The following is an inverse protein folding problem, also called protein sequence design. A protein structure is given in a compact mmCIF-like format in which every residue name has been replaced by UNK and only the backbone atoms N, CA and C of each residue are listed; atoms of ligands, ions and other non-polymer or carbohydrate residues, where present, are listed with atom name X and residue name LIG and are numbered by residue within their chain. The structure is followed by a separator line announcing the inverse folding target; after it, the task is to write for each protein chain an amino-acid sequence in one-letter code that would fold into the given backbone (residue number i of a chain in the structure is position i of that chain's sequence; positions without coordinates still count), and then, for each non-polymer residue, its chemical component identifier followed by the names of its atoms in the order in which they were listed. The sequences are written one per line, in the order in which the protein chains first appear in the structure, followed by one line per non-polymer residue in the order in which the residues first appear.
data_IF_921798214796
#
_entry.id   IF_921798214796
#
_cell.length_a   1.000
_cell.length_b   1.000
_cell.length_c   1.000
_cell.angle_alpha   90.00
_cell.angle_beta   90.00
_cell.angle_gamma   90.00
#
_symmetry.space_group_name_H-M   'P 1'
#
loop_
_entity.id
_entity.type
_entity.pdbx_description
1 polymer ?
#
# COMPACT_ATOMS: atom_id res chain seq x y z
N UNK A 1 9.88 -4.93 5.93
CA UNK A 1 10.66 -6.08 6.60
C UNK A 1 10.57 -6.10 7.87
N UNK A 2 11.15 -7.78 8.49
CA UNK A 2 11.43 -8.12 9.62
C UNK A 2 11.98 -6.70 10.55
N UNK A 3 13.19 -6.02 10.20
CA UNK A 3 13.95 -4.99 10.95
C UNK A 3 13.33 -3.68 10.71
N UNK A 4 11.96 -3.92 10.53
CA UNK A 4 10.69 -2.07 10.29
C UNK A 4 11.29 -1.44 9.17
N UNK A 5 12.22 -1.84 8.10
CA UNK A 5 12.28 -1.32 7.13
C UNK A 5 10.89 -1.02 6.34
N UNK A 6 10.27 0.24 5.40
CA UNK A 6 9.66 0.18 4.65
C UNK A 6 9.69 -1.01 3.35
N UNK A 7 8.90 -2.03 2.80
CA UNK A 7 8.83 -2.64 1.67
C UNK A 7 9.05 -2.00 0.61
N UNK A 8 8.70 -1.06 0.50
CA UNK A 8 8.35 -0.26 -0.77
C UNK A 8 9.46 -0.05 -1.88
N UNK A 9 9.70 -0.21 -2.85
CA UNK A 9 10.93 -0.02 -3.29
C UNK A 9 11.22 0.75 -4.29
N UNK A 10 9.96 2.07 -4.55
CA UNK A 10 9.19 2.65 -5.77
C UNK A 10 8.98 2.11 -6.88
N UNK A 11 8.56 0.97 -7.08
CA UNK A 11 8.66 0.67 -8.56
C UNK A 11 8.04 0.76 -9.40
N UNK A 12 6.69 1.57 -8.82
CA UNK A 12 5.56 2.24 -9.34
C UNK A 12 4.76 1.39 -10.81
N UNK A 13 4.81 -0.16 -10.57
CA UNK A 13 3.80 -1.31 -11.25
C UNK A 13 2.87 -0.93 -10.57
N UNK A 14 2.18 -0.81 -9.24
CA UNK A 14 1.27 -0.67 -8.05
C UNK A 14 0.42 0.94 -8.89
N UNK A 15 0.93 1.91 -9.50
CA UNK A 15 0.83 2.93 -10.10
C UNK A 15 0.34 2.62 -11.74
N UNK A 16 0.89 2.31 -12.06
CA UNK A 16 0.77 1.86 -13.84
C UNK A 16 -0.41 0.66 -13.30
N UNK A 17 -0.54 0.17 -13.18
CA UNK A 17 -1.88 -1.34 -12.62
C UNK A 17 -2.98 -1.09 -12.40
N UNK A 18 -2.82 0.33 -11.59
CA UNK A 18 -4.23 0.62 -11.08
C UNK A 18 -5.28 1.08 -12.12
N UNK A 19 -6.67 0.53 -12.30
CA UNK A 19 -7.40 0.85 -13.43
C UNK A 19 -8.34 2.11 -13.11
N UNK A 20 -8.45 2.59 -11.78
CA UNK A 20 -9.14 3.78 -11.62
C UNK A 20 -7.83 4.85 -11.39
N UNK A 21 -6.91 4.89 -11.69
CA UNK A 21 -5.92 5.82 -11.12
C UNK A 21 -5.85 6.40 -9.87
N UNK A 22 -6.35 5.58 -8.99
CA UNK A 22 -6.62 6.28 -7.72
C UNK A 22 -5.06 6.36 -6.93
N UNK A 23 -3.95 5.85 -7.28
CA UNK A 23 -2.44 5.78 -6.50
C UNK A 23 -1.45 6.40 -7.58
N UNK A 24 -0.80 7.91 -6.61
CA UNK A 24 0.12 8.66 -7.04
C UNK A 24 1.57 8.42 -5.76
N UNK A 25 2.72 8.38 -7.18
CA UNK A 25 4.00 8.07 -6.23
C UNK A 25 4.85 8.46 -6.83
N UNK A 26 5.32 9.13 -6.21
CA UNK A 26 6.78 10.45 -6.06
C UNK A 26 7.58 9.29 -5.32
N UNK A 27 8.91 9.61 -6.01
CA UNK A 27 10.23 8.88 -5.45
C UNK A 27 11.50 9.31 -5.70
N UNK A 28 12.44 9.39 -4.47
CA UNK A 28 13.58 10.09 -4.57
C UNK A 28 14.76 9.06 -3.79
N UNK A 29 15.87 9.17 -4.41
CA UNK A 29 16.93 8.19 -3.74
C UNK A 29 17.22 9.12 -2.58
N UNK A 30 17.13 8.01 -1.16
CA UNK A 30 17.75 8.41 0.40
C UNK A 30 18.97 8.35 0.21
N UNK A 31 19.54 8.96 1.96
CA UNK A 31 21.16 9.37 2.10
C UNK A 31 21.97 7.97 2.17
N UNK A 32 21.31 6.72 1.82
CA UNK A 32 21.89 6.06 2.17
C UNK A 32 21.89 5.20 0.87
N UNK A 33 21.36 5.74 -0.05
CA UNK A 33 21.53 5.61 -1.77
C UNK A 33 20.20 4.70 -2.21
N UNK A 34 19.05 4.23 -1.07
CA UNK A 34 18.26 3.15 -1.56
C UNK A 34 17.38 4.37 -2.29
N UNK A 35 16.22 3.64 -2.91
CA UNK A 35 14.91 4.38 -3.48
C UNK A 35 13.59 3.90 -2.83
N UNK A 36 12.98 5.31 -2.48
CA UNK A 36 12.13 5.07 -1.87
C UNK A 36 10.89 6.51 -2.09
N UNK A 37 9.61 6.37 -1.69
CA UNK A 37 8.95 7.18 -2.25
C UNK A 37 9.28 8.40 -1.08
N UNK A 38 8.95 9.48 -1.41
CA UNK A 38 8.22 10.91 -0.73
C UNK A 38 7.32 11.00 -0.97
N UNK A 39 6.28 10.15 -1.72
CA UNK A 39 5.08 10.45 -1.90
C UNK A 39 4.08 9.23 -1.81
N UNK A 40 2.78 8.57 -1.45
CA UNK A 40 2.65 7.69 -2.01
C UNK A 40 1.00 7.92 -1.41
N UNK A 41 0.25 8.04 -2.52
CA UNK A 41 -1.32 8.77 -1.87
C UNK A 41 -2.34 7.38 -2.49
N UNK A 42 -3.41 7.36 -2.22
CA UNK A 42 -4.23 6.50 -2.59
C UNK A 42 -5.53 7.51 -2.23
N UNK A 43 -6.32 7.83 -3.38
CA UNK A 43 -8.15 8.32 -3.54
C UNK A 43 -8.77 6.85 -2.98
N UNK A 44 -9.00 6.76 -1.71
CA UNK A 44 -10.12 5.67 -1.83
C UNK A 44 -11.72 5.77 -2.30
N UNK A 45 -11.77 7.32 -2.86
CA UNK A 45 -12.85 7.32 -3.40
C UNK A 45 -12.82 7.08 -4.88
N UNK A 46 -11.98 6.60 -5.51
CA UNK A 46 -11.50 6.48 -7.23
C UNK A 46 -10.62 4.56 -6.48
N UNK A 47 -10.52 4.51 -6.15
CA UNK A 47 -10.24 3.21 -5.47
C UNK A 47 -11.33 2.14 -5.76
N UNK A 48 -11.57 1.20 -6.37
CA UNK A 48 -12.41 -0.10 -6.72
C UNK A 48 -12.02 -1.27 -5.70
N UNK A 49 -10.81 -1.62 -5.08
CA UNK A 49 -10.91 -2.51 -4.27
C UNK A 49 -10.74 -4.12 -4.99
N UNK A 50 -10.17 -4.02 -6.17
CA UNK A 50 -9.65 -4.91 -7.09
C UNK A 50 -8.62 -6.01 -7.06
N UNK A 51 -7.84 -5.58 -5.83
CA UNK A 51 -6.69 -6.48 -5.70
C UNK A 51 -5.80 -6.27 -6.31
N UNK A 52 -5.49 -5.48 -7.47
CA UNK A 52 -4.31 -5.65 -8.89
C UNK A 52 -3.06 -4.74 -8.40
N UNK A 53 -3.31 -3.81 -7.58
CA UNK A 53 -1.95 -3.38 -6.46
C UNK A 53 -1.36 -4.41 -5.97
N UNK A 54 -1.88 -5.38 -5.12
CA UNK A 54 -1.44 -6.04 -4.36
C UNK A 54 -0.60 -7.51 -5.09
N UNK A 55 -1.24 -8.18 -6.05
CA UNK A 55 -0.66 -8.82 -6.81
C UNK A 55 1.00 -8.48 -8.41
N UNK A 56 0.62 -7.16 -8.72
CA UNK A 56 1.51 -6.29 -8.95
C UNK A 56 2.91 -5.98 -7.74
N UNK A 57 2.80 -6.15 -6.86
CA UNK A 57 3.95 -5.43 -6.20
C UNK A 57 4.82 -6.55 -5.81
N UNK A 58 5.90 -6.81 -6.13
CA UNK A 58 6.97 -7.29 -6.00
C UNK A 58 7.77 -7.81 -4.77
N UNK A 59 7.06 -7.17 -4.10
CA UNK A 59 7.60 -7.27 -2.57
C UNK A 59 6.50 -7.09 -1.38
N UNK A 60 5.50 -7.16 -1.85
CA UNK A 60 4.49 -7.48 -0.88
C UNK A 60 4.19 -6.09 0.14
N UNK A 61 4.92 -4.93 -0.93
CA UNK A 61 4.29 -3.36 -0.02
C UNK A 61 3.36 -2.79 0.43
N UNK A 62 2.62 -2.94 -0.67
CA UNK A 62 0.75 -2.62 -0.84
C UNK A 62 0.20 -3.68 -0.59
N UNK A 63 -1.07 -4.44 0.20
CA UNK A 63 -1.79 -5.30 0.24
C UNK A 63 -3.22 -4.38 0.93
N UNK A 64 -3.89 -5.08 0.11
CA UNK A 64 -5.55 -4.91 0.94
C UNK A 64 -5.78 -5.60 2.28
N UNK A 65 -5.67 -4.76 3.61
CA UNK A 65 -5.63 -4.82 4.68
C UNK A 65 -7.22 -6.17 4.54
N UNK A 66 -7.76 -6.17 5.59
CA UNK A 66 -8.82 -7.15 6.20
C UNK A 66 -9.81 -6.18 6.48
N UNK A 67 -9.20 -5.00 6.73
CA UNK A 67 -10.52 -3.80 7.31
C UNK A 67 -11.21 -3.58 6.07
N UNK A 68 -12.77 -3.44 6.73
CA UNK A 68 -13.65 -2.74 6.00
C UNK A 68 -14.28 -1.31 6.34
N UNK A 69 -14.04 -1.65 8.10
CA UNK A 69 -15.16 -0.56 8.55
C UNK A 69 -14.28 0.46 9.42
N UNK A 70 -13.91 1.54 7.55
CA UNK A 70 -13.41 2.72 7.52
C UNK A 70 -14.19 4.11 7.44
N UNK A 71 -15.56 3.83 7.20
CA UNK A 71 -16.42 4.89 6.96
C UNK A 71 -15.75 6.25 7.84
N UNK A 72 -16.04 7.34 7.02
CA UNK A 72 -15.54 8.68 7.61
C UNK A 72 -16.49 9.81 7.43
N UNK A 73 -16.47 10.81 8.12
CA UNK A 73 -17.76 11.87 8.30
C UNK A 73 -17.19 12.71 7.06
N UNK A 74 -15.56 12.73 6.50
CA UNK A 74 -15.83 13.68 5.54
C UNK A 74 -14.71 13.19 4.20
N UNK A 75 -14.77 13.73 3.09
CA UNK A 75 -14.39 13.14 1.87
C UNK A 75 -12.56 12.87 2.22
N UNK A 76 -12.15 13.90 2.67
CA UNK A 76 -10.77 14.36 2.70
C UNK A 76 -10.11 13.26 3.41
N UNK A 77 -10.47 12.67 4.73
CA UNK A 77 -10.28 11.29 5.53
C UNK A 77 -10.07 10.12 4.41
N UNK A 78 -10.65 10.18 3.17
CA UNK A 78 -10.42 8.68 2.00
C UNK A 78 -9.36 9.67 1.33
N UNK A 79 -8.65 10.13 1.55
CA UNK A 79 -7.00 10.60 0.82
C UNK A 79 -6.04 10.21 1.21
N UNK A 80 -5.75 8.89 1.40
CA UNK A 80 -4.68 7.96 2.35
C UNK A 80 -3.15 8.50 1.52
N UNK A 81 -2.79 9.32 2.81
CA UNK A 81 -0.93 9.40 2.28
C UNK A 81 -0.20 8.21 2.68
N UNK A 82 1.21 8.39 2.63
CA UNK A 82 1.70 7.48 2.75
C UNK A 82 1.61 7.19 4.64
N UNK A 83 1.86 8.49 5.44
CA UNK A 83 1.78 8.10 6.73
C UNK A 83 0.34 7.06 7.33
N UNK A 84 -0.94 7.64 7.06
CA UNK A 84 -1.68 7.07 6.65
C UNK A 84 -1.90 5.43 6.66
N UNK A 85 -1.02 5.08 5.38
CA UNK A 85 -0.79 3.95 4.81
C UNK A 85 -0.17 3.05 5.96
N UNK A 86 1.06 3.41 5.87
CA UNK A 86 2.01 2.90 6.90
C UNK A 86 1.46 2.31 8.18
N UNK A 87 0.83 3.20 9.25
CA UNK A 87 -0.14 3.64 10.17
C UNK A 87 -1.05 2.54 10.26
N UNK A 88 -1.84 2.03 8.79
CA UNK A 88 -2.53 1.32 8.70
C UNK A 88 -1.86 -0.43 8.87
N UNK A 89 -0.44 -0.34 7.89
CA UNK A 89 0.23 -1.81 7.40
C UNK A 89 0.73 -1.98 9.60
N UNK A 90 1.25 -0.56 10.57
CA UNK A 90 1.23 -1.61 11.21
C UNK A 90 0.35 -1.71 12.14
N UNK A 91 -0.56 -1.21 12.24
CA UNK A 91 -2.47 -1.74 12.79
C UNK A 91 -2.38 -3.29 12.72
N UNK A 92 -2.01 -3.64 11.75
CA UNK A 92 -2.58 -4.82 10.89
C UNK A 92 -1.51 -5.60 10.81
N UNK A 93 -0.79 -5.47 10.52
CA UNK A 93 0.45 -6.48 10.49
C UNK A 93 0.00 -8.29 10.53
N UNK A 94 -0.12 -7.94 12.09
CA UNK A 94 -0.37 -9.38 12.10
C UNK A 94 -1.61 -10.51 11.61
N UNK A 95 -2.23 -9.37 11.08
CA UNK A 95 -3.55 -10.46 10.02
C UNK A 95 -2.99 -10.26 8.93
N UNK A 96 -2.76 -9.29 8.34
CA UNK A 96 -1.72 -9.04 7.27
C UNK A 96 -1.50 -10.19 7.07
N UNK A 97 -0.02 -10.95 7.78
CA UNK A 97 0.76 -11.67 7.72
C UNK A 97 0.30 -12.81 7.65
N UNK A 98 -0.50 -12.92 8.76
CA UNK A 98 -1.39 -14.28 8.53
C UNK A 98 -2.38 -15.09 6.97
N UNK A 99 -2.71 -14.13 6.74
CA UNK A 99 -3.79 -13.98 6.06
C UNK A 99 -2.38 -14.06 4.19
N UNK A 100 -1.84 -13.65 4.44
CA UNK A 100 -0.50 -13.65 3.13
C UNK A 100 -0.20 -15.44 3.34
N UNK A 101 0.20 -15.57 4.55
CA UNK A 101 0.94 -16.88 4.89
C UNK A 101 -0.04 -18.22 4.55
N UNK A 102 -1.65 -18.06 4.61
CA UNK A 102 -2.75 -18.87 3.68
C UNK A 102 -2.79 -18.52 2.12
N UNK A 103 -2.56 -17.26 2.09
CA UNK A 103 -2.91 -17.11 0.34
C UNK A 103 -1.73 -17.28 -0.35
N UNK A 104 -0.63 -17.26 -0.09
CA UNK A 104 0.75 -17.85 -0.43
C UNK A 104 1.00 -18.60 -1.70
N UNK A 105 0.02 -20.24 -1.31
CA UNK A 105 0.52 -21.00 -2.18
C UNK A 105 -0.73 -20.93 -3.47
N UNK A 106 -1.49 -20.26 -3.88
CA UNK A 106 -2.46 -19.50 -4.76
C UNK A 106 -2.01 -18.31 -5.50
N UNK A 107 -0.87 -17.95 -4.91
CA UNK A 107 -0.14 -16.24 -5.91
C UNK A 107 0.96 -17.04 -6.26
#
# INVERSE_FOLDING_TARGET
YPNGEERCIACKLCEAICPAQAITIEAEPRSDGSRRTTRYDIDMTKCIYCGFCQEACPVDAIVEGPNYEFATETREELFYNKEKLLANGDRWETEIANNLSIDAPYR
#
